data_IF_155345858332
#
_entry.id   IF_155345858332
#
_cell.length_a   1.000
_cell.length_b   1.000
_cell.length_c   1.000
_cell.angle_alpha   90.00
_cell.angle_beta   90.00
_cell.angle_gamma   90.00
#
_symmetry.space_group_name_H-M   'P 1'
#
loop_
_entity.id
_entity.type
_entity.pdbx_description
1 polymer ?
#
# COMPACT_ATOMS: atom_id res chain seq x y z
N UNK A 1 9.12 11.10 -7.87
CA UNK A 1 9.09 10.19 -6.42
C UNK A 1 9.41 8.95 -7.47
N UNK A 2 9.79 7.87 -6.34
CA UNK A 2 10.42 6.55 -6.86
C UNK A 2 9.64 5.56 -5.94
N UNK A 3 10.10 4.29 -6.26
CA UNK A 3 10.19 3.26 -5.49
C UNK A 3 10.84 3.00 -4.58
N UNK A 4 10.90 2.86 -2.97
CA UNK A 4 11.70 3.23 -2.01
C UNK A 4 12.75 1.80 -2.02
N UNK A 5 11.81 0.50 -2.20
CA UNK A 5 12.51 -0.64 -2.51
C UNK A 5 13.64 -1.06 -3.48
N UNK A 6 13.82 0.16 -4.49
CA UNK A 6 15.14 -0.18 -5.66
C UNK A 6 15.71 1.11 -4.60
N UNK A 7 16.05 1.35 -3.34
CA UNK A 7 17.25 2.19 -3.13
C UNK A 7 17.54 2.05 -1.51
N UNK A 8 17.19 0.75 -1.40
CA UNK A 8 17.28 0.10 0.06
C UNK A 8 18.84 0.58 0.48
N UNK A 9 19.77 1.27 0.18
CA UNK A 9 21.33 1.62 0.59
C UNK A 9 20.99 2.83 0.78
N UNK A 10 19.91 3.59 0.39
CA UNK A 10 20.06 5.12 0.67
C UNK A 10 18.84 4.89 1.77
N UNK A 11 17.61 4.52 1.44
CA UNK A 11 16.45 5.01 2.05
C UNK A 11 16.61 4.08 3.57
N UNK A 12 17.20 2.80 4.00
CA UNK A 12 17.67 2.60 4.93
C UNK A 12 17.97 3.71 5.93
N UNK A 13 18.91 3.95 5.71
CA UNK A 13 19.67 4.82 6.19
C UNK A 13 19.18 6.20 6.85
N UNK A 14 18.33 6.46 5.85
CA UNK A 14 17.58 7.66 6.30
C UNK A 14 16.84 7.64 7.25
N UNK A 15 15.91 6.40 6.86
CA UNK A 15 15.25 6.21 7.96
C UNK A 15 15.35 5.74 9.33
N UNK A 16 16.99 5.45 9.95
CA UNK A 16 17.75 5.24 10.93
C UNK A 16 17.72 6.89 11.46
N UNK A 17 18.31 7.21 10.83
CA UNK A 17 18.21 8.90 11.01
C UNK A 17 16.73 9.54 11.78
N UNK A 18 16.08 9.42 11.08
CA UNK A 18 14.48 9.91 11.09
C UNK A 18 14.08 8.70 12.97
N UNK A 19 14.62 7.60 12.94
CA UNK A 19 13.93 6.72 14.26
C UNK A 19 14.88 7.61 15.12
N UNK A 20 16.43 7.89 14.99
CA UNK A 20 17.41 8.24 16.14
C UNK A 20 16.75 9.19 17.32
N UNK A 21 16.88 8.75 18.36
CA UNK A 21 16.44 9.70 19.43
C UNK A 21 17.32 11.23 19.60
N UNK A 22 18.77 10.75 18.96
CA UNK A 22 19.83 11.96 18.52
C UNK A 22 19.27 12.43 17.32
N UNK A 23 18.65 12.51 15.96
CA UNK A 23 18.03 12.85 14.88
C UNK A 23 16.81 12.91 15.28
N UNK A 24 15.58 12.04 14.54
CA UNK A 24 14.13 13.41 14.62
C UNK A 24 13.56 12.34 15.81
N UNK A 25 14.10 11.71 16.19
CA UNK A 25 13.40 11.23 17.52
C UNK A 25 11.76 10.48 16.96
N UNK A 26 11.48 9.99 15.81
CA UNK A 26 10.26 9.34 15.09
C UNK A 26 10.35 7.77 15.90
N UNK A 27 8.87 7.78 16.27
CA UNK A 27 8.79 6.27 16.57
C UNK A 27 8.36 5.78 15.38
N UNK A 28 8.54 4.06 15.10
CA UNK A 28 8.64 3.71 14.23
C UNK A 28 7.59 3.25 13.53
N UNK A 29 6.36 3.62 14.62
CA UNK A 29 4.87 3.19 13.86
C UNK A 29 4.13 4.86 13.20
N UNK A 30 5.07 5.87 12.82
CA UNK A 30 5.08 7.05 12.49
C UNK A 30 5.88 7.18 11.14
N UNK A 31 6.87 6.70 11.36
CA UNK A 31 7.76 6.28 9.84
C UNK A 31 7.57 5.38 8.69
N UNK A 32 6.54 5.62 7.96
CA UNK A 32 5.78 4.66 7.04
C UNK A 32 6.31 4.76 5.61
N UNK A 33 6.78 3.73 5.34
CA UNK A 33 7.65 2.89 4.21
C UNK A 33 6.52 2.69 3.01
N UNK A 34 5.95 3.07 2.39
CA UNK A 34 5.29 2.73 0.87
C UNK A 34 5.68 1.63 0.07
N UNK A 35 5.50 0.54 -0.52
CA UNK A 35 6.17 -0.16 -1.72
C UNK A 35 4.80 -0.63 -3.13
N UNK A 36 4.86 -0.90 -3.96
CA UNK A 36 4.72 -1.36 -5.07
C UNK A 36 4.61 -2.53 -5.24
N UNK A 37 5.63 -3.23 -4.42
CA UNK A 37 6.36 -4.58 -4.32
C UNK A 37 7.61 -5.40 -4.78
N UNK A 38 8.57 -4.84 -4.83
CA UNK A 38 9.92 -5.75 -4.94
C UNK A 38 9.89 -6.39 -4.33
N UNK A 39 9.36 -7.47 -4.20
CA UNK A 39 9.39 -8.60 -3.28
C UNK A 39 10.57 -9.25 -2.31
N UNK A 40 11.81 -9.25 -3.41
CA UNK A 40 12.88 -9.57 -2.87
C UNK A 40 13.62 -8.68 -1.78
N UNK A 41 13.29 -7.68 -2.34
CA UNK A 41 13.54 -6.43 -1.46
C UNK A 41 12.81 -6.08 -0.47
N UNK A 42 11.67 -6.19 -0.31
CA UNK A 42 11.04 -6.15 0.99
C UNK A 42 11.40 -7.27 2.09
N UNK A 43 11.47 -8.41 1.70
CA UNK A 43 12.22 -9.76 2.67
C UNK A 43 13.53 -9.22 3.10
N UNK A 44 14.64 -8.40 2.11
CA UNK A 44 15.66 -7.65 2.84
C UNK A 44 15.28 -6.79 3.54
N UNK A 45 14.92 -5.93 3.72
CA UNK A 45 14.26 -4.53 4.39
C UNK A 45 13.62 -5.05 5.81
N UNK A 46 13.47 -6.40 5.44
CA UNK A 46 12.76 -7.24 7.36
C UNK A 46 13.61 -7.28 7.75
N UNK A 47 15.12 -7.68 7.46
CA UNK A 47 16.03 -8.01 7.77
C UNK A 47 16.91 -6.91 7.92
N UNK A 48 16.85 -5.55 7.66
CA UNK A 48 17.68 -4.51 7.72
C UNK A 48 16.89 -3.66 9.20
N UNK A 49 15.54 -2.94 8.69
CA UNK A 49 14.99 -2.05 9.99
C UNK A 49 13.29 -2.99 10.43
N UNK A 50 12.96 -2.28 11.14
CA UNK A 50 11.51 -2.05 11.46
C UNK A 50 10.85 -0.97 11.70
N UNK A 51 10.11 -0.84 10.43
CA UNK A 51 9.06 0.24 9.84
C UNK A 51 7.60 0.16 9.86
N UNK A 52 6.78 1.01 9.74
CA UNK A 52 5.92 0.93 9.86
C UNK A 52 5.85 0.57 8.00
N UNK A 53 4.80 -0.35 7.79
CA UNK A 53 4.58 -0.87 6.14
C UNK A 53 3.29 -0.40 5.64
N UNK A 54 3.09 0.39 4.08
CA UNK A 54 1.78 0.74 3.62
C UNK A 54 2.31 -0.34 2.09
N UNK A 55 1.38 -0.55 1.65
CA UNK A 55 1.67 -1.21 0.41
C UNK A 55 0.39 -1.05 -0.76
N UNK A 56 1.01 -0.48 -1.85
CA UNK A 56 0.08 -0.01 -3.72
C UNK A 56 -0.06 -1.08 -3.74
N UNK A 57 -1.12 -1.34 -3.46
CA UNK A 57 -1.84 -2.34 -4.01
C UNK A 57 -3.23 -2.14 -5.06
N UNK A 58 -4.31 -1.50 -4.91
CA UNK A 58 -4.63 -0.19 -6.39
C UNK A 58 -5.75 -1.79 -6.69
N UNK A 59 -5.64 -2.91 -6.94
CA UNK A 59 -6.59 -3.90 -7.59
C UNK A 59 -7.17 -4.65 -6.67
N UNK A 60 -7.91 -5.40 -6.71
CA UNK A 60 -8.53 -6.39 -5.99
C UNK A 60 -7.88 -8.04 -7.10
N UNK A 61 -7.41 -8.37 -8.49
CA UNK A 61 -6.86 -9.04 -8.61
C UNK A 61 -5.64 -8.78 -9.75
N UNK A 62 -5.30 -9.77 -10.35
CA UNK A 62 -3.94 -9.81 -10.84
C UNK A 62 -4.50 -9.22 -12.56
N UNK A 63 -5.51 -9.49 -12.63
CA UNK A 63 -6.01 -8.62 -14.32
C UNK A 63 -6.02 -7.31 -14.21
N UNK A 64 -6.74 -6.44 -13.17
CA UNK A 64 -6.60 -5.46 -13.08
C UNK A 64 -5.35 -4.93 -12.60
N UNK A 65 -4.51 -5.47 -11.60
CA UNK A 65 -2.88 -4.97 -11.52
C UNK A 65 -1.94 -4.92 -12.40
N UNK A 66 -1.95 -5.72 -13.48
CA UNK A 66 -1.13 -6.22 -14.38
C UNK A 66 -1.40 -4.68 -15.07
N UNK A 67 -2.69 -3.82 -15.46
CA UNK A 67 -2.81 -3.12 -16.18
C UNK A 67 -2.49 -1.34 -15.21
N UNK A 68 -2.84 -1.05 -13.77
CA UNK A 68 -2.53 -0.32 -12.81
C UNK A 68 -1.02 0.00 -12.56
N UNK A 69 -0.51 -1.16 -11.94
CA UNK A 69 0.33 -1.40 -11.35
C UNK A 69 1.24 -2.77 -12.00
N UNK A 70 2.59 -2.61 -13.43
CA UNK A 70 3.30 -3.50 -13.88
C UNK A 70 4.26 -3.81 -13.78
N UNK A 71 4.73 -4.16 -12.23
CA UNK A 71 5.36 -4.59 -11.83
C UNK A 71 4.77 -6.15 -11.09
N UNK A 72 3.26 -6.19 -11.32
CA UNK A 72 2.53 -7.43 -11.01
C UNK A 72 2.96 -8.49 -11.93
N UNK A 73 3.51 -8.37 -12.88
CA UNK A 73 3.62 -9.04 -14.17
C UNK A 73 4.97 -10.08 -13.98
N UNK A 74 5.36 -9.36 -12.86
CA UNK A 74 7.27 -10.06 -11.97
C UNK A 74 6.56 -10.54 -10.75
N UNK A 75 5.78 -9.74 -9.92
CA UNK A 75 5.13 -10.25 -8.42
C UNK A 75 3.77 -10.46 -8.44
N UNK A 76 3.16 -11.26 -8.76
CA UNK A 76 1.95 -11.15 -8.52
C UNK A 76 1.08 -11.15 -7.16
N UNK A 77 0.15 -10.56 -7.30
CA UNK A 77 -0.40 -10.18 -5.88
C UNK A 77 -0.24 -11.37 -4.73
N UNK A 78 -0.63 -12.91 -4.57
CA UNK A 78 -0.32 -13.60 -3.37
C UNK A 78 1.29 -13.62 -3.17
N UNK A 79 2.18 -13.50 -4.14
CA UNK A 79 3.33 -13.53 -4.14
C UNK A 79 3.96 -12.28 -3.17
N UNK A 80 3.26 -11.02 -3.35
CA UNK A 80 3.42 -9.88 -2.64
C UNK A 80 2.88 -9.94 -1.50
N UNK A 81 1.52 -10.45 -1.51
CA UNK A 81 0.88 -10.59 0.39
C UNK A 81 1.44 -11.99 1.00
N UNK A 82 2.26 -12.76 0.50
CA UNK A 82 3.14 -13.89 1.29
C UNK A 82 4.28 -13.06 1.59
N UNK A 83 4.86 -12.27 1.29
CA UNK A 83 5.99 -11.14 1.61
C UNK A 83 5.80 -10.28 2.66
N UNK A 84 4.46 -9.69 2.60
CA UNK A 84 4.07 -8.74 3.60
C UNK A 84 3.81 -9.65 4.57
N UNK A 85 3.22 -10.48 4.83
CA UNK A 85 2.91 -11.61 5.96
C UNK A 85 4.43 -12.01 7.17
N UNK A 86 5.04 -12.24 6.01
CA UNK A 86 6.72 -12.23 6.18
C UNK A 86 7.11 -11.66 7.23
N UNK A 87 7.18 -9.94 6.31
CA UNK A 87 7.52 -8.67 6.99
C UNK A 87 6.82 -8.39 8.31
N UNK A 88 5.89 -8.47 8.30
CA UNK A 88 4.58 -8.45 9.30
C UNK A 88 4.71 -9.04 10.28
N UNK A 89 4.91 -10.28 9.82
CA UNK A 89 5.75 -11.34 11.12
C UNK A 89 6.55 -11.29 12.33
N UNK A 90 7.67 -10.35 11.60
CA UNK A 90 8.96 -9.95 12.36
C UNK A 90 8.79 -8.12 12.90
N UNK A 91 7.76 -7.88 12.34
CA UNK A 91 7.65 -6.16 12.75
C UNK A 91 6.93 -5.94 13.74
N UNK A 92 7.24 -4.92 14.28
CA UNK A 92 6.15 -4.25 15.82
C UNK A 92 5.94 -2.83 15.78
N UNK A 93 6.70 -2.23 14.27
CA UNK A 93 5.43 -1.06 13.68
C UNK A 93 3.97 -0.83 13.53
N UNK A 94 4.13 -1.90 12.25
CA UNK A 94 2.76 -2.30 12.05
C UNK A 94 2.01 -2.78 12.88
N UNK A 95 1.79 -3.33 14.31
CA UNK A 95 1.51 -3.90 15.46
C UNK A 95 0.59 -5.00 14.86
N UNK A 96 0.88 -5.81 13.80
CA UNK A 96 0.57 -6.71 12.94
C UNK A 96 -0.46 -6.19 12.03
N UNK A 97 -1.04 -5.92 11.48
CA UNK A 97 -1.84 -5.23 10.22
C UNK A 97 -0.72 -3.90 9.50
N UNK A 98 -0.97 -4.62 8.57
CA UNK A 98 -0.42 -3.82 7.40
C UNK A 98 -1.68 -2.45 6.58
N UNK A 99 -1.03 -1.70 6.34
CA UNK A 99 -1.84 -0.70 5.64
C UNK A 99 -1.67 -0.91 4.29
N UNK A 100 -3.03 -1.10 3.97
CA UNK A 100 -3.53 -1.42 1.95
C UNK A 100 -3.89 -0.07 1.36
N UNK A 101 -2.92 0.77 0.62
CA UNK A 101 -3.32 1.90 -0.58
C UNK A 101 -4.06 1.39 -1.20
N UNK A 102 -5.21 2.08 -1.87
CA UNK A 102 -6.06 2.07 -2.77
C UNK A 102 -6.49 3.00 -3.06
N UNK A 103 -6.01 2.96 -4.11
CA UNK A 103 -6.46 4.65 -5.03
C UNK A 103 -7.84 4.04 -6.07
N UNK A 104 -8.76 4.96 -6.20
CA UNK A 104 -9.81 4.99 -6.30
C UNK A 104 -10.37 5.33 -7.93
N UNK A 105 -10.18 4.59 -8.74
CA UNK A 105 -9.75 4.35 -10.53
C UNK A 105 -11.46 4.95 -11.23
N UNK A 106 -11.78 5.62 -11.77
CA UNK A 106 -13.69 5.44 -12.17
C UNK A 106 -13.92 4.49 -13.10
N UNK A 107 -14.24 3.70 -12.62
CA UNK A 107 -14.72 2.93 -13.73
C UNK A 107 -13.79 1.43 -13.93
N UNK A 108 -12.68 1.35 -13.09
CA UNK A 108 -11.38 0.11 -13.35
C UNK A 108 -11.29 -0.05 -12.07
N UNK A 109 -11.54 0.07 -10.92
CA UNK A 109 -11.58 -1.08 -9.72
C UNK A 109 -12.10 0.22 -8.49
N UNK A 110 -13.28 0.62 -9.08
CA UNK A 110 -13.91 1.07 -7.98
C UNK A 110 -15.52 0.85 -7.96
N UNK A 111 -16.02 -0.14 -8.47
CA UNK A 111 -17.32 -0.77 -8.37
C UNK A 111 -16.65 -1.78 -7.04
N UNK A 112 -18.58 -2.40 -6.98
CA UNK A 112 -18.94 -3.20 -5.89
C UNK A 112 -18.34 -4.34 -5.22
N UNK A 113 -18.49 -5.01 -7.01
CA UNK A 113 -17.79 -6.30 -6.95
C UNK A 113 -16.01 -6.22 -6.70
N UNK A 114 -15.56 -5.32 -7.07
CA UNK A 114 -14.01 -5.38 -6.85
C UNK A 114 -14.12 -5.53 -5.28
N UNK A 115 -14.53 -4.12 -4.37
CA UNK A 115 -14.63 -4.22 -2.88
C UNK A 115 -15.28 -5.68 -2.24
N UNK A 116 -15.97 -6.93 -3.03
CA UNK A 116 -16.18 -7.95 -2.66
C UNK A 116 -15.07 -8.92 -3.15
N UNK A 117 -14.16 -9.25 -4.13
CA UNK A 117 -12.73 -9.18 -4.63
C UNK A 117 -11.73 -9.46 -3.49
N UNK A 118 -11.86 -7.89 -3.11
CA UNK A 118 -10.77 -7.45 -2.71
C UNK A 118 -10.62 -7.68 -1.19
N UNK A 119 -12.24 -8.01 -0.56
CA UNK A 119 -11.93 -8.55 0.86
C UNK A 119 -12.24 -9.94 0.94
N UNK A 120 -12.76 -11.11 -0.17
CA UNK A 120 -11.91 -12.15 -0.55
C UNK A 120 -10.67 -12.67 -0.51
N UNK A 121 -10.02 -11.34 -1.17
CA UNK A 121 -8.58 -11.30 -1.29
C UNK A 121 -8.01 -11.32 -0.19
N UNK A 122 -8.15 -10.49 0.61
CA UNK A 122 -7.35 -9.83 2.09
C UNK A 122 -7.73 -10.36 3.14
N UNK A 123 -8.69 -11.67 2.85
CA UNK A 123 -8.99 -12.45 4.07
C UNK A 123 -8.31 -12.75 5.17
N UNK A 124 -7.08 -13.44 4.63
CA UNK A 124 -5.73 -14.33 5.39
C UNK A 124 -4.79 -12.86 5.85
N UNK A 125 -5.19 -11.33 5.56
CA UNK A 125 -4.00 -10.76 5.55
C UNK A 125 -4.47 -9.42 6.37
N UNK A 126 -3.96 -9.53 7.92
CA UNK A 126 -4.87 -8.52 8.84
C UNK A 126 -4.29 -7.18 8.20
N UNK A 127 -5.17 -5.92 8.06
CA UNK A 127 -4.64 -5.15 7.35
C UNK A 127 -5.64 -3.73 7.47
N UNK A 128 -5.22 -2.74 7.52
CA UNK A 128 -5.84 -1.75 7.39
C UNK A 128 -6.34 -1.13 6.01
N UNK A 129 -7.29 -0.85 5.27
CA UNK A 129 -7.97 -0.20 3.82
C UNK A 129 -7.35 1.08 4.16
N UNK A 130 -6.72 1.96 3.22
CA UNK A 130 -6.89 3.31 2.64
C UNK A 130 -7.65 3.48 1.46
N UNK A 131 -8.58 3.84 1.40
CA UNK A 131 -9.25 4.41 0.15
C UNK A 131 -8.89 5.43 -0.21
N UNK A 132 -7.89 5.95 -1.61
CA UNK A 132 -7.41 7.06 -1.97
C UNK A 132 -8.01 7.35 -3.29
N UNK A 133 -8.89 8.77 -3.05
CA UNK A 133 -9.31 9.45 -4.47
C UNK A 133 -7.88 9.55 -5.12
N UNK A 134 -8.57 9.13 -6.06
CA UNK A 134 -7.59 10.01 -7.68
C UNK A 134 -7.46 11.25 -8.08
N UNK A 135 -6.29 11.78 -7.89
CA UNK A 135 -6.10 13.04 -7.99
C UNK A 135 -5.54 13.49 -8.92
N UNK A 136 -5.89 14.18 -10.31
CA UNK A 136 -6.16 13.81 -11.56
C UNK A 136 -4.75 14.67 -12.29
N UNK A 137 -3.86 14.41 -13.18
CA UNK A 137 -2.61 15.37 -13.64
C UNK A 137 -2.85 15.13 -15.11
N UNK A 138 -2.02 16.09 -15.95
CA UNK A 138 -1.85 16.33 -17.22
C UNK A 138 -1.76 15.05 -18.04
N UNK A 139 -0.72 14.08 -17.79
CA UNK A 139 -0.51 13.07 -18.43
C UNK A 139 -0.61 11.84 -18.42
N UNK A 140 -2.12 11.63 -17.35
CA UNK A 140 -2.84 10.40 -17.44
C UNK A 140 -4.50 10.87 -17.87
N UNK A 141 -4.52 10.35 -18.97
CA UNK A 141 -6.50 10.09 -19.01
C UNK A 141 -6.94 9.05 -17.94
N UNK A 142 -7.37 9.44 -16.60
CA UNK A 142 -7.92 8.72 -15.78
C UNK A 142 -8.54 9.54 -14.98
N UNK A 143 -10.29 9.09 -14.90
CA UNK A 143 -10.97 9.91 -14.04
C UNK A 143 -10.89 9.44 -12.59
N UNK A 144 -11.18 10.48 -11.36
CA UNK A 144 -11.51 9.97 -10.26
C UNK A 144 -12.87 9.02 -10.54
N UNK A 145 -12.78 8.61 -9.42
CA UNK A 145 -14.30 8.17 -9.15
C UNK A 145 -15.03 8.50 -8.36
N UNK A 146 -16.28 8.48 -8.66
CA UNK A 146 -17.10 9.91 -7.88
C UNK A 146 -17.05 9.63 -6.39
N UNK A 147 -16.98 10.60 -5.59
CA UNK A 147 -17.45 10.97 -4.61
C UNK A 147 -18.43 10.55 -3.92
N UNK A 148 -18.79 9.29 -3.16
CA UNK A 148 -20.12 9.13 -2.81
C UNK A 148 -20.61 10.53 -1.91
N UNK A 149 -21.27 11.30 -2.41
CA UNK A 149 -22.24 12.39 -1.91
C UNK A 149 -23.06 11.88 -0.75
N UNK A 150 -22.91 12.59 0.31
CA UNK A 150 -23.43 12.55 1.63
C UNK A 150 -25.19 12.76 1.06
N UNK A 151 -25.78 12.36 1.27
CA UNK A 151 -27.59 12.76 1.05
C UNK A 151 -27.26 12.46 1.95
N UNK A 152 -27.81 13.98 2.17
CA UNK A 152 -28.37 14.50 3.72
C UNK A 152 -29.70 14.49 3.11
N UNK A 153 -30.79 13.77 3.49
CA UNK A 153 -31.97 13.61 3.51
C UNK A 153 -33.21 14.79 4.57
N UNK A 154 -33.36 15.79 3.68
CA UNK A 154 -34.11 16.63 4.43
C UNK A 154 -35.00 16.41 5.52
N UNK A 155 -34.80 16.23 6.64
CA UNK A 155 -36.08 15.99 7.81
C UNK A 155 -37.49 16.77 7.66
N UNK A 156 -38.14 16.36 7.41
CA UNK A 156 -39.68 16.54 7.48
C UNK A 156 -39.62 16.62 8.75
#
# INVERSE_FOLDING_TARGET
>A
MGEPLLNLNNVVPAMEIMLDDFGFGLSKRRVTLSTSGVVPALDKLGDMIDVALAISLHAPNDTIRDEIVPINKKYNIETFLNSVRGYISKSNANQGRVTIEYVMLDHVNDGTEHAHELAALLKDTPCKINLIPWNPFRARRMAAAPTAASTVSPKS
#
